data_IF_231659379856
#
_entry.id   IF_231659379856
#
_cell.length_a   1.000
_cell.length_b   1.000
_cell.length_c   1.000
_cell.angle_alpha   90.00
_cell.angle_beta   90.00
_cell.angle_gamma   90.00
#
_symmetry.space_group_name_H-M   'P 1'
#
loop_
_entity.id
_entity.type
_entity.pdbx_description
1 polymer ?
#
# COMPACT_ATOMS: atom_id res chain seq x y z
N UNK A 1 20.33 1.26 -15.24
CA UNK A 1 19.16 0.79 -14.69
C UNK A 1 19.12 -1.29 -15.43
N UNK A 2 19.68 -2.03 -14.44
CA UNK A 2 19.93 -3.16 -14.70
C UNK A 2 18.82 -3.85 -14.87
N UNK A 3 18.26 -4.50 -15.73
CA UNK A 3 17.29 -5.74 -16.02
C UNK A 3 17.24 -6.64 -14.78
N UNK A 4 16.46 -7.01 -14.05
CA UNK A 4 16.32 -7.62 -12.83
C UNK A 4 16.57 -8.99 -13.48
N UNK A 5 16.92 -10.21 -12.48
CA UNK A 5 17.41 -11.05 -12.79
C UNK A 5 16.55 -12.22 -13.85
N UNK A 6 16.99 -12.94 -14.29
CA UNK A 6 15.98 -13.38 -15.50
C UNK A 6 15.65 -14.39 -14.72
N UNK A 7 14.55 -15.38 -14.82
CA UNK A 7 13.62 -16.48 -14.09
C UNK A 7 14.20 -17.29 -15.94
N UNK A 8 14.70 -18.60 -15.21
CA UNK A 8 15.12 -19.90 -15.80
C UNK A 8 14.28 -20.90 -15.13
N UNK A 9 13.81 -21.68 -15.91
CA UNK A 9 13.25 -23.29 -15.45
C UNK A 9 14.34 -24.31 -15.74
N UNK A 10 14.95 -24.92 -14.82
CA UNK A 10 15.66 -26.25 -15.13
C UNK A 10 15.37 -27.69 -14.92
N UNK A 11 15.52 -28.43 -15.55
CA UNK A 11 15.08 -29.92 -15.51
C UNK A 11 16.22 -30.51 -14.62
N UNK A 12 15.76 -31.22 -13.90
CA UNK A 12 15.52 -31.76 -12.34
C UNK A 12 16.36 -33.22 -12.56
N UNK A 13 16.81 -33.79 -13.42
CA UNK A 13 16.90 -34.91 -13.79
C UNK A 13 17.43 -35.91 -12.21
N UNK A 14 16.29 -36.90 -11.48
CA UNK A 14 16.90 -37.35 -11.00
C UNK A 14 16.15 -39.13 -11.73
N UNK A 15 17.16 -39.61 -11.80
CA UNK A 15 16.66 -41.12 -12.20
C UNK A 15 15.19 -41.89 -11.63
N UNK A 16 15.34 -41.34 -9.96
CA UNK A 16 14.06 -42.55 -9.44
C UNK A 16 12.77 -41.73 -9.36
N UNK A 17 12.60 -40.87 -9.98
CA UNK A 17 11.52 -39.70 -9.61
C UNK A 17 10.77 -39.49 -11.27
N UNK A 18 10.82 -39.92 -12.15
CA UNK A 18 11.15 -39.64 -13.51
C UNK A 18 9.52 -39.82 -13.83
N UNK A 19 8.38 -40.15 -13.52
CA UNK A 19 6.99 -40.61 -13.43
C UNK A 19 6.18 -39.11 -13.24
N UNK A 20 6.52 -37.73 -12.50
CA UNK A 20 6.23 -36.74 -11.91
C UNK A 20 6.78 -35.72 -13.06
N UNK A 21 5.92 -35.45 -14.06
CA UNK A 21 6.16 -34.21 -14.74
C UNK A 21 6.52 -32.58 -13.94
N UNK A 22 5.58 -32.29 -13.18
CA UNK A 22 5.80 -31.18 -12.65
C UNK A 22 7.33 -31.06 -11.34
N UNK A 23 7.08 -32.26 -10.75
CA UNK A 23 9.05 -32.00 -9.97
C UNK A 23 9.96 -32.17 -10.54
N UNK A 24 10.09 -32.57 -11.93
CA UNK A 24 10.86 -32.44 -12.70
C UNK A 24 11.40 -31.20 -13.10
N UNK A 25 10.77 -30.39 -12.78
CA UNK A 25 11.29 -29.36 -13.06
C UNK A 25 11.08 -27.72 -11.86
N UNK A 26 12.07 -26.91 -11.98
CA UNK A 26 12.43 -26.39 -10.58
C UNK A 26 12.66 -24.73 -11.43
N UNK A 27 12.06 -23.93 -11.02
CA UNK A 27 11.69 -22.39 -11.72
C UNK A 27 12.78 -21.61 -10.61
N UNK A 28 14.07 -20.93 -10.81
CA UNK A 28 15.35 -20.80 -10.37
C UNK A 28 15.44 -19.18 -10.90
N UNK A 29 16.24 -17.92 -10.54
CA UNK A 29 16.42 -17.45 -11.30
C UNK A 29 18.03 -17.03 -11.11
N UNK A 30 18.32 -16.52 -12.36
CA UNK A 30 19.93 -16.77 -12.97
C UNK A 30 20.01 -15.17 -12.45
N UNK A 31 21.76 -15.42 -11.45
CA UNK A 31 22.20 -13.88 -10.44
C UNK A 31 23.10 -14.17 -11.38
N UNK A 32 24.02 -12.57 -12.13
CA UNK A 32 25.31 -13.03 -12.90
C UNK A 32 26.74 -13.21 -11.53
N UNK A 33 27.64 -13.49 -12.11
CA UNK A 33 28.58 -13.44 -11.19
C UNK A 33 29.13 -12.34 -10.23
N UNK A 34 28.96 -11.28 -11.19
CA UNK A 34 29.03 -10.63 -10.59
C UNK A 34 28.44 -9.56 -9.32
N UNK A 35 26.60 -9.92 -9.88
CA UNK A 35 26.30 -9.73 -8.60
C UNK A 35 26.01 -10.80 -7.90
N UNK A 36 26.20 -11.98 -7.91
CA UNK A 36 26.44 -13.02 -6.88
C UNK A 36 27.74 -12.56 -5.45
N UNK A 37 29.22 -11.87 -6.58
CA UNK A 37 30.06 -11.31 -5.62
C UNK A 37 29.71 -10.21 -4.82
N UNK A 38 28.63 -9.01 -5.62
CA UNK A 38 28.06 -8.08 -5.19
C UNK A 38 27.20 -8.45 -3.59
N UNK A 39 26.37 -9.34 -3.74
CA UNK A 39 25.83 -9.89 -2.97
C UNK A 39 26.17 -10.67 -1.72
N UNK A 40 27.41 -11.33 -1.68
CA UNK A 40 28.52 -12.29 -1.15
C UNK A 40 29.17 -11.49 -0.39
N UNK A 41 29.36 -9.78 -0.43
CA UNK A 41 30.30 -8.43 -0.02
C UNK A 41 29.39 -7.66 0.93
N UNK A 42 28.19 -8.37 0.78
CA UNK A 42 26.66 -6.97 1.21
C UNK A 42 26.75 -6.04 0.83
N UNK A 43 27.43 -5.70 -0.19
CA UNK A 43 26.86 -3.94 -0.98
C UNK A 43 25.83 -4.11 -1.55
N UNK A 44 25.56 -3.18 -1.28
CA UNK A 44 23.81 -2.59 -1.68
C UNK A 44 23.97 -2.67 -3.51
N UNK A 45 22.98 -3.63 -4.02
CA UNK A 45 22.72 -3.32 -5.17
C UNK A 45 22.02 -2.80 -5.99
N UNK A 46 20.90 -2.02 -4.84
CA UNK A 46 20.31 -0.47 -5.76
C UNK A 46 20.33 -0.12 -4.95
N UNK A 47 20.97 1.58 -4.65
CA UNK A 47 20.63 2.76 -4.02
C UNK A 47 20.00 3.51 -5.11
N UNK A 48 18.70 3.97 -4.43
CA UNK A 48 17.81 5.05 -5.16
C UNK A 48 17.90 6.14 -4.07
N UNK A 49 18.40 7.55 -4.90
CA UNK A 49 18.38 8.87 -4.28
C UNK A 49 17.46 9.94 -5.28
N UNK A 50 16.58 10.04 -4.12
CA UNK A 50 16.17 9.58 -3.16
C UNK A 50 15.40 8.65 -2.43
N UNK A 51 15.75 8.28 -2.01
CA UNK A 51 15.18 6.26 -1.37
C UNK A 51 13.07 6.75 -1.09
N UNK A 52 12.57 5.57 -2.27
CA UNK A 52 11.31 5.67 -1.86
C UNK A 52 11.02 4.64 -1.59
N UNK A 53 9.85 4.89 0.15
CA UNK A 53 9.26 3.57 0.72
C UNK A 53 8.36 4.13 0.06
N UNK A 54 7.08 2.52 0.00
CA UNK A 54 5.79 2.31 -0.57
C UNK A 54 5.34 1.96 0.74
N UNK A 55 4.38 3.12 1.64
CA UNK A 55 3.24 2.59 1.92
C UNK A 55 2.13 1.53 2.07
N UNK A 56 1.84 0.59 2.68
CA UNK A 56 0.90 -0.26 2.40
C UNK A 56 -0.25 0.08 3.22
N UNK A 57 -1.18 -0.42 2.87
CA UNK A 57 -2.79 0.85 3.47
C UNK A 57 -3.98 -1.04 3.41
N UNK A 58 -4.04 -1.01 4.89
CA UNK A 58 -5.30 -1.98 4.51
C UNK A 58 -6.47 -1.99 5.78
N UNK A 59 -6.95 -2.41 5.42
CA UNK A 59 -8.95 -2.49 6.43
C UNK A 59 -8.36 -3.06 7.97
N UNK A 60 -8.74 -2.67 8.93
CA UNK A 60 -9.29 -3.24 10.10
C UNK A 60 -8.12 -4.77 10.80
N UNK A 61 -8.76 -5.17 9.91
CA UNK A 61 -8.78 -6.88 10.11
C UNK A 61 -8.35 -7.68 8.46
N UNK A 62 -7.15 -6.79 7.61
CA UNK A 62 -6.99 -7.20 6.39
C UNK A 62 -5.27 -6.97 6.54
N UNK A 63 -4.87 -6.84 7.45
CA UNK A 63 -3.47 -6.35 7.35
C UNK A 63 -2.93 -8.59 6.89
N UNK A 64 -2.30 -8.75 5.61
CA UNK A 64 -2.06 -9.52 5.21
C UNK A 64 -0.36 -9.75 6.13
N UNK A 65 0.03 -10.84 6.78
CA UNK A 65 1.25 -11.24 6.93
C UNK A 65 1.97 -12.64 6.57
N UNK A 66 3.16 -12.78 5.97
CA UNK A 66 3.57 -13.51 5.51
C UNK A 66 3.97 -14.56 6.72
N UNK A 67 3.78 -16.07 6.62
CA UNK A 67 4.27 -16.66 7.74
C UNK A 67 5.27 -17.81 7.30
N UNK A 68 5.65 -18.83 8.00
CA UNK A 68 6.16 -20.24 7.64
C UNK A 68 5.07 -20.84 8.40
N UNK A 69 4.64 -22.10 7.79
CA UNK A 69 3.97 -23.15 8.36
C UNK A 69 4.14 -23.61 9.41
N UNK A 70 3.30 -23.48 10.66
CA UNK A 70 3.62 -23.93 12.16
C UNK A 70 4.27 -22.37 12.60
N UNK A 71 3.84 -21.25 12.12
CA UNK A 71 4.00 -20.01 13.36
C UNK A 71 3.32 -19.22 12.94
N UNK A 72 1.92 -19.76 12.18
CA UNK A 72 0.76 -18.49 12.21
C UNK A 72 1.13 -17.68 13.28
N UNK A 73 0.42 -18.60 14.91
CA UNK A 73 -0.01 -17.19 15.91
C UNK A 73 1.11 -16.52 16.05
N UNK A 74 2.68 -17.01 16.08
CA UNK A 74 3.58 -15.74 16.35
C UNK A 74 3.58 -14.85 15.49
N UNK A 75 3.14 -14.92 14.27
CA UNK A 75 3.16 -13.86 13.13
C UNK A 75 2.18 -12.94 13.26
N UNK A 76 0.71 -13.56 13.64
CA UNK A 76 -0.15 -12.87 13.93
C UNK A 76 0.25 -11.65 15.03
N UNK A 77 0.65 -12.40 16.23
CA UNK A 77 1.36 -11.31 17.50
C UNK A 77 2.50 -10.26 16.84
N UNK A 78 3.42 -10.80 16.22
CA UNK A 78 4.03 -9.84 15.39
C UNK A 78 3.75 -8.96 14.07
N UNK A 79 2.25 -8.70 14.25
CA UNK A 79 1.64 -8.51 12.64
C UNK A 79 1.89 -7.52 12.95
N UNK A 80 3.10 -6.60 12.65
CA UNK A 80 3.26 -5.29 12.69
C UNK A 80 2.84 -4.28 11.23
N UNK A 81 2.44 -3.40 10.52
CA UNK A 81 2.24 -2.73 9.70
C UNK A 81 2.43 -1.09 9.95
N UNK A 82 2.99 -0.72 8.58
CA UNK A 82 3.77 0.93 9.42
C UNK A 82 2.29 1.34 9.05
N UNK A 83 1.25 1.13 8.75
CA UNK A 83 0.19 2.17 9.12
C UNK A 83 -0.22 1.79 10.52
N UNK A 84 -0.21 0.68 11.24
CA UNK A 84 -0.22 0.23 12.86
C UNK A 84 0.84 1.44 13.55
N UNK A 85 1.79 1.42 13.29
CA UNK A 85 3.48 1.75 13.27
C UNK A 85 3.12 3.44 13.55
N UNK A 86 2.19 3.99 11.94
CA UNK A 86 1.94 5.34 12.29
C UNK A 86 0.86 5.83 13.27
N UNK A 87 -0.20 4.92 13.65
CA UNK A 87 -1.27 5.15 14.77
C UNK A 87 -0.53 5.28 15.83
N UNK A 88 0.67 4.47 16.08
CA UNK A 88 1.18 3.89 17.72
C UNK A 88 2.01 5.05 18.04
N UNK A 89 2.57 6.26 17.02
CA UNK A 89 2.94 7.40 17.44
C UNK A 89 3.16 8.20 18.29
N UNK A 90 3.29 9.04 19.24
CA UNK A 90 3.40 9.72 20.67
C UNK A 90 2.66 10.82 20.48
N UNK A 91 1.49 10.48 22.13
CA UNK A 91 0.60 11.64 21.94
C UNK A 91 1.06 12.92 22.58
N UNK A 92 1.41 13.73 21.09
CA UNK A 92 1.87 14.79 21.86
C UNK A 92 1.19 15.69 20.34
N UNK A 93 0.83 16.87 20.74
CA UNK A 93 -0.12 18.16 19.61
C UNK A 93 0.92 17.84 18.28
N UNK A 94 2.10 17.92 18.08
CA UNK A 94 3.13 18.04 17.34
C UNK A 94 3.20 16.55 16.29
N UNK A 95 2.36 15.61 16.76
CA UNK A 95 2.19 14.55 15.91
C UNK A 95 0.87 14.18 15.67
N UNK A 96 0.02 14.97 16.37
CA UNK A 96 -1.59 14.98 15.67
C UNK A 96 -1.93 15.64 14.26
N UNK A 97 -1.19 16.55 13.72
CA UNK A 97 -0.75 16.51 12.64
C UNK A 97 0.13 16.68 11.65
N UNK A 98 1.01 15.68 11.85
CA UNK A 98 1.73 14.60 10.84
C UNK A 98 0.94 13.59 10.00
N UNK A 99 0.90 13.87 8.62
CA UNK A 99 0.37 12.74 7.64
C UNK A 99 0.55 11.79 7.74
N UNK A 100 0.48 10.58 7.08
CA UNK A 100 0.85 9.16 6.87
C UNK A 100 2.24 9.30 6.20
N UNK A 101 2.17 10.20 5.35
CA UNK A 101 3.47 10.30 4.24
C UNK A 101 4.35 10.92 5.20
N UNK A 102 4.18 12.26 5.60
CA UNK A 102 4.98 13.12 6.18
C UNK A 102 5.89 12.19 7.70
N UNK A 103 4.82 11.15 8.61
CA UNK A 103 5.75 10.91 9.34
C UNK A 103 6.31 10.09 8.56
N UNK A 104 6.75 9.09 7.83
CA UNK A 104 7.26 8.23 7.21
C UNK A 104 9.01 9.01 6.60
N UNK A 105 8.63 10.00 5.78
CA UNK A 105 9.55 10.92 5.51
C UNK A 105 10.99 11.80 6.42
N UNK A 106 10.07 12.22 7.37
CA UNK A 106 10.49 12.59 8.47
C UNK A 106 11.27 12.22 9.51
N UNK A 107 10.66 10.46 10.14
CA UNK A 107 10.89 9.83 11.16
C UNK A 107 11.75 8.71 10.81
N UNK A 108 12.22 7.57 11.77
CA UNK A 108 12.41 6.77 11.65
C UNK A 108 12.46 5.63 12.83
N UNK A 109 11.62 4.72 12.36
CA UNK A 109 11.38 3.82 13.67
C UNK A 109 12.18 2.54 13.88
N UNK A 110 12.72 2.58 15.17
CA UNK A 110 13.62 1.43 15.92
C UNK A 110 12.80 0.55 16.81
N UNK A 111 13.32 -0.82 16.77
CA UNK A 111 12.42 -1.96 17.06
C UNK A 111 13.26 -1.71 18.85
N UNK A 112 14.39 -1.12 19.15
CA UNK A 112 14.88 -1.17 20.82
C UNK A 112 15.59 0.45 20.30
N UNK A 113 15.12 0.85 21.37
CA UNK A 113 16.32 2.63 21.59
C UNK A 113 17.51 2.27 21.36
N UNK A 114 17.73 3.06 19.76
CA UNK A 114 18.93 3.54 18.94
C UNK A 114 20.25 3.70 20.35
N UNK A 115 19.89 4.34 21.35
CA UNK A 115 20.76 5.04 22.56
C UNK A 115 22.15 6.17 21.86
N UNK A 116 22.02 6.69 20.59
CA UNK A 116 22.47 7.60 19.84
C UNK A 116 22.66 8.67 20.96
N UNK A 117 23.64 9.30 21.26
CA UNK A 117 24.41 10.34 21.93
C UNK A 117 23.70 11.91 21.41
N UNK A 118 23.57 11.89 20.06
CA UNK A 118 23.06 13.00 18.93
C UNK A 118 21.56 13.17 18.70
N UNK A 119 20.67 12.23 18.98
CA UNK A 119 19.43 12.05 18.27
C UNK A 119 18.48 11.21 19.35
N UNK A 120 17.53 12.30 19.96
CA UNK A 120 16.35 12.50 20.61
C UNK A 120 15.89 11.02 20.37
N UNK A 121 15.25 9.92 20.87
CA UNK A 121 14.41 8.81 20.67
C UNK A 121 13.38 8.83 21.84
N UNK A 122 12.37 9.00 20.89
CA UNK A 122 10.72 9.06 21.68
C UNK A 122 10.26 7.60 21.81
N UNK A 123 9.56 7.49 22.88
CA UNK A 123 9.17 5.72 23.01
C UNK A 123 7.57 5.76 21.76
N UNK A 124 7.71 5.33 21.36
CA UNK A 124 5.93 4.83 21.08
C UNK A 124 4.92 4.24 21.51
N UNK A 125 3.70 3.84 21.34
CA UNK A 125 2.64 3.03 22.41
C UNK A 125 2.90 1.57 21.81
N UNK A 126 3.57 1.30 20.98
CA UNK A 126 3.63 0.14 20.61
C UNK A 126 5.18 -0.36 21.44
N UNK A 127 5.77 0.26 22.02
CA UNK A 127 6.95 0.10 22.74
C UNK A 127 8.04 0.27 21.61
N UNK A 128 8.11 0.73 20.36
CA UNK A 128 9.23 1.15 19.46
C UNK A 128 9.51 2.44 19.69
N UNK A 129 11.07 2.84 19.31
CA UNK A 129 11.50 4.19 19.21
C UNK A 129 11.31 5.17 17.96
N UNK A 130 10.86 6.02 17.78
CA UNK A 130 11.13 7.30 17.01
C UNK A 130 12.23 8.16 16.61
N UNK A 131 12.98 8.14 15.97
CA UNK A 131 13.44 9.58 16.06
C UNK A 131 13.70 10.25 14.89
N UNK A 132 13.63 11.32 14.83
CA UNK A 132 13.71 12.62 13.79
C UNK A 132 14.79 12.13 12.83
N UNK A 133 14.70 12.26 11.34
CA UNK A 133 15.67 11.79 10.15
C UNK A 133 16.65 12.75 9.55
N UNK A 134 17.76 12.87 10.21
CA UNK A 134 18.52 13.87 10.16
C UNK A 134 19.43 14.08 8.78
N UNK A 135 19.30 12.65 8.35
CA UNK A 135 20.41 12.14 7.21
C UNK A 135 19.54 11.62 6.24
N UNK A 136 19.81 11.75 4.55
CA UNK A 136 18.91 10.88 3.70
C UNK A 136 17.77 11.42 2.84
N UNK A 137 17.45 11.56 2.33
CA UNK A 137 15.74 12.12 2.11
C UNK A 137 15.30 10.76 1.63
N UNK A 138 14.17 10.41 2.38
CA UNK A 138 13.33 9.58 2.04
C UNK A 138 11.79 10.10 1.23
N UNK A 139 11.16 9.64 0.26
CA UNK A 139 10.14 9.84 -0.74
C UNK A 139 9.36 8.44 0.09
N UNK A 140 8.29 9.32 0.44
CA UNK A 140 7.13 7.50 1.27
C UNK A 140 6.05 7.97 0.03
N UNK A 141 5.39 6.75 -0.53
CA UNK A 141 4.45 6.96 -1.75
C UNK A 141 3.06 5.69 -1.04
N UNK A 142 2.10 6.00 -1.03
CA UNK A 142 1.10 5.14 -0.99
C UNK A 142 0.77 4.12 -1.92
N UNK A 143 0.66 2.81 -1.47
CA UNK A 143 0.55 1.70 -2.69
C UNK A 143 -0.23 1.63 -3.65
N UNK A 144 -0.53 1.44 -4.86
CA UNK A 144 -1.58 1.79 -5.77
C UNK A 144 -2.34 0.64 -5.26
N UNK A 145 -3.83 1.72 -5.10
CA UNK A 145 -5.10 0.67 -4.53
C UNK A 145 -5.97 1.41 -5.52
N UNK A 146 -6.98 0.11 -6.40
CA UNK A 146 -7.66 0.12 -7.52
C UNK A 146 -8.82 0.68 -6.68
N UNK A 147 -9.72 1.39 -7.59
CA UNK A 147 -11.13 1.80 -7.28
C UNK A 147 -11.94 0.68 -6.54
N UNK A 148 -11.82 -0.77 -7.55
CA UNK A 148 -12.67 -1.46 -7.54
C UNK A 148 -12.45 -2.47 -6.17
N UNK A 149 -11.63 -2.10 -5.31
CA UNK A 149 -11.29 -2.74 -4.25
C UNK A 149 -11.73 -2.22 -3.21
N UNK A 150 -12.80 -1.09 -3.19
CA UNK A 150 -13.93 -0.17 -2.51
C UNK A 150 -13.77 0.20 -1.20
N UNK A 151 -13.73 0.19 -0.12
CA UNK A 151 -13.37 0.77 1.37
C UNK A 151 -11.74 1.17 1.06
N UNK A 152 -11.16 -0.09 0.58
CA UNK A 152 -9.65 0.02 0.82
C UNK A 152 -8.99 1.08 -0.02
N UNK A 153 -9.95 1.66 -0.98
CA UNK A 153 -9.27 2.70 -2.58
C UNK A 153 -10.12 3.98 -1.49
N UNK A 154 -11.22 4.17 -0.73
CA UNK A 154 -11.51 5.37 0.07
C UNK A 154 -10.34 5.70 1.83
N UNK A 155 -10.31 4.58 2.10
CA UNK A 155 -9.07 4.46 3.12
C UNK A 155 -7.62 5.37 2.22
N UNK A 156 -7.65 4.62 1.09
CA UNK A 156 -6.02 5.08 1.20
C UNK A 156 -6.46 6.58 0.46
N UNK A 157 -7.32 7.09 -0.22
CA UNK A 157 -7.71 8.66 -0.47
C UNK A 157 -7.58 9.37 1.03
N UNK A 158 -8.58 8.91 1.83
CA UNK A 158 -8.34 10.31 3.37
C UNK A 158 -6.98 10.08 3.97
N UNK A 159 -5.90 8.94 3.72
CA UNK A 159 -4.92 8.40 4.64
C UNK A 159 -3.58 9.61 4.03
N UNK A 160 -3.63 9.95 2.34
CA UNK A 160 -2.92 10.61 1.71
C UNK A 160 -3.37 12.42 1.92
N UNK A 161 -4.80 12.51 2.70
CA UNK A 161 -4.58 14.01 2.92
C UNK A 161 -4.66 14.23 4.42
N UNK A 162 -5.56 13.27 5.11
CA UNK A 162 -5.79 13.88 6.38
C UNK A 162 -4.58 13.08 7.45
N UNK A 163 -4.16 13.84 8.32
CA UNK A 163 -3.69 13.00 9.74
C UNK A 163 -4.94 12.30 10.50
N UNK A 164 -4.35 11.18 11.15
CA UNK A 164 -5.55 10.04 11.73
C UNK A 164 -4.55 9.10 12.44
N UNK A 165 -5.08 8.96 13.58
CA UNK A 165 -4.69 8.05 14.71
C UNK A 165 -4.81 6.40 15.16
N UNK A 166 -6.59 6.60 14.07
CA UNK A 166 -7.28 5.62 14.12
C UNK A 166 -7.97 5.25 13.04
N UNK A 167 -8.26 4.08 12.73
CA UNK A 167 -9.72 4.04 11.75
C UNK A 167 -10.65 4.42 12.06
N UNK A 168 -11.30 5.01 13.26
CA UNK A 168 -12.38 5.48 13.57
C UNK A 168 -12.29 7.01 13.54
N UNK A 169 -11.29 7.55 13.84
CA UNK A 169 -10.70 8.95 13.77
C UNK A 169 -11.17 9.09 12.24
N UNK A 170 -10.62 8.28 11.39
CA UNK A 170 -11.09 8.65 10.13
C UNK A 170 -12.31 8.92 9.60
N UNK A 171 -13.08 7.84 10.14
CA UNK A 171 -14.56 8.16 10.15
C UNK A 171 -15.24 9.13 10.62
N UNK A 172 -14.98 9.85 11.49
CA UNK A 172 -15.22 10.84 12.22
C UNK A 172 -15.03 11.73 11.32
N UNK A 173 -13.55 12.27 10.70
CA UNK A 173 -13.86 13.59 9.49
C UNK A 173 -14.64 13.80 8.67
N UNK A 174 -15.38 12.52 8.73
CA UNK A 174 -16.72 12.47 7.47
C UNK A 174 -18.22 12.90 8.29
N UNK A 175 -17.65 12.91 9.86
CA UNK A 175 -19.13 13.58 10.57
C UNK A 175 -19.81 12.09 11.22
N UNK A 176 -20.55 12.44 12.09
CA UNK A 176 -21.01 11.32 12.87
C UNK A 176 -21.37 10.52 12.68
N UNK A 177 -21.81 9.74 11.65
CA UNK A 177 -22.69 9.38 10.95
C UNK A 177 -22.48 8.49 10.28
N UNK A 178 -20.67 8.44 10.11
CA UNK A 178 -20.01 8.31 8.88
C UNK A 178 -19.98 6.00 9.28
N UNK A 179 -20.19 5.52 8.37
CA UNK A 179 -20.00 3.90 8.51
C UNK A 179 -18.73 3.21 7.63
N UNK A 180 -18.45 3.73 6.63
CA UNK A 180 -17.77 3.83 5.92
C UNK A 180 -16.97 4.65 5.38
N UNK A 181 -15.62 4.49 4.80
CA UNK A 181 -14.24 5.51 4.60
C UNK A 181 -14.92 5.77 3.47
N UNK A 182 -15.95 5.42 2.50
CA UNK A 182 -16.54 5.73 1.02
C UNK A 182 -17.51 7.04 1.79
N UNK A 183 -18.54 6.90 2.26
CA UNK A 183 -18.90 8.06 2.55
C UNK A 183 -17.96 9.23 3.68
N UNK A 184 -17.27 8.84 4.72
CA UNK A 184 -16.37 9.98 5.13
C UNK A 184 -15.27 10.73 4.02
N UNK A 185 -14.96 9.58 3.03
CA UNK A 185 -14.05 10.89 1.65
C UNK A 185 -15.15 11.76 1.14
N UNK A 186 -16.64 10.79 0.97
CA UNK A 186 -17.50 11.78 -0.13
C UNK A 186 -17.80 13.27 0.92
N UNK A 187 -18.01 12.79 1.89
CA UNK A 187 -18.36 13.77 2.96
C UNK A 187 -17.24 15.96 2.68
N UNK A 188 -16.28 14.93 2.99
CA UNK A 188 -14.88 15.59 2.88
C UNK A 188 -14.88 16.38 1.22
N UNK A 189 -15.30 15.83 0.46
CA UNK A 189 -14.81 16.10 -1.00
C UNK A 189 -13.83 15.27 -2.00
N UNK A 190 -12.92 14.53 -0.87
CA UNK A 190 -12.36 13.60 -2.20
C UNK A 190 -12.82 12.64 -2.85
N UNK A 191 -13.83 12.29 -2.77
CA UNK A 191 -14.61 11.43 -3.74
C UNK A 191 -15.78 11.85 -4.10
N UNK A 192 -15.99 11.98 -5.26
CA UNK A 192 -17.58 12.80 -5.96
C UNK A 192 -18.60 11.71 -6.02
N UNK A 193 -19.90 12.28 -6.05
CA UNK A 193 -20.67 11.56 -5.93
C UNK A 193 -20.89 10.33 -6.93
N UNK A 194 -21.32 9.54 -6.87
CA UNK A 194 -21.97 8.21 -7.84
C UNK A 194 -22.52 9.07 -9.28
N UNK A 195 -23.28 10.08 -9.23
CA UNK A 195 -24.08 10.81 -9.83
C UNK A 195 -23.46 11.33 -11.30
N UNK A 196 -22.00 11.58 -11.02
CA UNK A 196 -20.55 12.00 -11.97
C UNK A 196 -21.00 11.19 -13.15
N UNK A 197 -20.81 9.92 -13.08
CA UNK A 197 -20.84 9.11 -14.01
C UNK A 197 -22.51 9.21 -14.81
N UNK A 198 -23.43 9.28 -13.73
CA UNK A 198 -24.79 9.18 -14.47
C UNK A 198 -24.55 10.32 -15.38
N UNK A 199 -24.86 11.91 -14.92
CA UNK A 199 -24.30 13.06 -15.43
C UNK A 199 -23.69 12.86 -16.68
N UNK A 200 -22.57 12.23 -16.52
CA UNK A 200 -21.67 12.38 -17.86
C UNK A 200 -22.75 11.53 -18.68
N UNK A 201 -22.94 9.87 -18.63
CA UNK A 201 -23.68 9.59 -19.59
C UNK A 201 -24.81 10.28 -19.75
N UNK A 202 -25.78 11.02 -19.33
CA UNK A 202 -26.86 12.18 -19.73
C UNK A 202 -26.43 12.87 -20.90
N UNK A 203 -25.14 13.44 -20.04
CA UNK A 203 -24.33 15.07 -21.44
C UNK A 203 -24.04 13.95 -22.29
N UNK A 204 -23.48 13.15 -22.68
CA UNK A 204 -22.63 12.15 -23.70
C UNK A 204 -23.69 11.85 -24.57
N UNK A 205 -25.13 11.71 -24.24
CA UNK A 205 -26.52 10.91 -24.64
C UNK A 205 -26.64 12.04 -25.80
N UNK A 206 -26.78 13.53 -25.33
CA UNK A 206 -27.07 14.67 -26.12
C UNK A 206 -26.27 14.63 -27.12
N UNK A 207 -24.76 14.41 -27.39
CA UNK A 207 -23.75 14.79 -28.60
C UNK A 207 -23.05 13.70 -29.07
N UNK A 208 -23.06 12.46 -28.11
CA UNK A 208 -22.67 11.61 -28.84
C UNK A 208 -23.16 10.49 -30.08
N UNK A 209 -22.34 9.96 -30.80
CA UNK A 209 -23.05 8.84 -31.66
C UNK A 209 -23.18 7.62 -31.03
N UNK A 210 -23.90 6.67 -31.42
CA UNK A 210 -24.25 5.32 -31.03
C UNK A 210 -22.80 3.94 -31.04
N UNK A 211 -22.28 4.37 -31.44
CA UNK A 211 -20.90 3.68 -31.57
C UNK A 211 -19.63 4.12 -30.55
N UNK A 212 -20.00 5.68 -30.07
CA UNK A 212 -19.20 6.56 -29.56
C UNK A 212 -19.61 6.23 -28.09
N UNK A 213 -20.99 6.49 -27.76
CA UNK A 213 -21.62 6.08 -26.40
C UNK A 213 -21.19 4.88 -26.07
N UNK A 214 -21.05 3.44 -27.06
CA UNK A 214 -20.94 2.21 -26.34
C UNK A 214 -19.54 2.69 -26.11
N UNK A 215 -18.84 3.05 -26.49
CA UNK A 215 -17.08 2.67 -26.10
C UNK A 215 -16.92 3.69 -25.01
N UNK A 216 -17.82 5.10 -24.32
CA UNK A 216 -18.03 5.64 -23.32
C UNK A 216 -18.49 4.90 -22.65
N UNK A 217 -19.45 4.47 -22.55
CA UNK A 217 -20.24 3.73 -21.23
C UNK A 217 -19.20 2.56 -20.85
N UNK A 218 -18.27 1.57 -21.69
CA UNK A 218 -17.43 0.81 -21.32
C UNK A 218 -16.43 1.34 -20.59
N UNK A 219 -15.96 2.44 -20.95
CA UNK A 219 -14.96 3.24 -20.24
C UNK A 219 -15.49 3.98 -18.92
N UNK A 220 -16.47 3.98 -18.57
CA UNK A 220 -16.79 4.28 -17.33
C UNK A 220 -17.46 2.94 -16.99
N UNK A 221 -17.72 1.80 -17.06
CA UNK A 221 -17.69 0.84 -16.65
C UNK A 221 -16.56 -0.24 -15.94
N UNK A 222 -14.99 -0.04 -16.91
CA UNK A 222 -14.09 0.06 -16.19
C UNK A 222 -13.50 0.89 -14.79
N UNK A 223 -13.98 2.32 -14.78
CA UNK A 223 -12.97 2.85 -14.31
C UNK A 223 -14.33 3.00 -13.09
N UNK A 224 -14.98 1.63 -12.62
CA UNK A 224 -15.91 1.43 -11.91
C UNK A 224 -17.38 2.37 -11.65
N UNK A 225 -17.70 3.04 -12.94
CA UNK A 225 -19.10 2.85 -12.98
C UNK A 225 -20.29 1.84 -12.50
N UNK A 226 -21.02 1.90 -12.07
CA UNK A 226 -22.53 0.67 -11.84
C UNK A 226 -22.71 0.63 -13.01
N UNK A 227 -22.06 -0.90 -13.84
CA UNK A 227 -23.07 -1.27 -15.35
C UNK A 227 -24.44 -0.97 -15.00
N UNK A 228 -25.56 -1.37 -14.08
CA UNK A 228 -26.78 -1.09 -13.72
C UNK A 228 -27.49 0.36 -13.57
N UNK A 229 -26.60 0.91 -12.82
CA UNK A 229 -27.37 2.66 -12.71
C UNK A 229 -27.29 2.93 -14.48
N UNK A 230 -26.14 2.89 -14.93
CA UNK A 230 -25.93 3.65 -16.22
C UNK A 230 -26.90 3.15 -17.63
N UNK A 231 -26.96 2.03 -17.33
CA UNK A 231 -28.32 1.56 -18.85
C UNK A 231 -29.52 1.54 -18.30
N UNK A 232 -30.19 1.96 -16.98
CA UNK A 232 -31.50 2.68 -16.91
C UNK A 232 -31.67 4.10 -16.52
N UNK A 233 -30.54 5.15 -17.15
CA UNK A 233 -30.43 6.29 -17.05
C UNK A 233 -30.42 6.37 -18.56
#
# INVERSE_FOLDING_TARGET
MTKGPDEARIAVVDEEHREDEIEQYVTKRYISSSEAAWRVLEFDIVARNPTVKMLTVHLPDQNSVFFKPGHANEAVNNAGSDLLDYFSRPLTEEFDRVSYLDFFENYNIHAKDPCLKTVQAVQMQNGKFLTRRMRGELVARLFWVAPNRGEQFFLRLLLSVYPCRSFADLLQIGGPNCTTFQEAAKFVGLADDAVEYERAMEEASTFLTGPRLRSFFVTLAVNGASVASLWNT
#
